data_IF_922284641626
#
_entry.id   IF_922284641626
#
_cell.length_a   1.000
_cell.length_b   1.000
_cell.length_c   1.000
_cell.angle_alpha   90.00
_cell.angle_beta   90.00
_cell.angle_gamma   90.00
#
_symmetry.space_group_name_H-M   'P 1'
#
loop_
_entity.id
_entity.type
_entity.pdbx_description
1 polymer ?
#
# COMPACT_ATOMS: atom_id res chain seq x y z
N UNK A 1 2.71 6.15 -7.26
CA UNK A 1 1.32 5.85 -7.40
C UNK A 1 0.62 7.28 -7.42
N UNK A 2 -0.15 7.22 -8.23
CA UNK A 2 -1.04 8.15 -8.89
C UNK A 2 -0.39 9.77 -9.34
N UNK A 3 1.01 9.52 -9.30
CA UNK A 3 1.67 10.94 -9.13
C UNK A 3 1.20 11.92 -10.09
N UNK A 4 1.06 11.42 -11.45
CA UNK A 4 0.66 11.90 -13.17
C UNK A 4 -0.80 12.40 -12.75
N UNK A 5 -1.29 11.94 -12.55
CA UNK A 5 -3.09 12.18 -11.72
C UNK A 5 -3.07 13.15 -11.16
N UNK A 6 -2.71 13.71 -10.02
CA UNK A 6 -2.52 13.89 -8.71
C UNK A 6 -1.82 15.34 -9.22
N UNK A 7 -0.99 15.16 -9.76
CA UNK A 7 -0.50 16.42 -10.78
C UNK A 7 -1.05 17.74 -11.22
N UNK A 8 -1.83 16.60 -11.91
CA UNK A 8 -2.63 17.58 -13.28
C UNK A 8 -3.97 18.01 -12.25
N UNK A 9 -4.57 17.31 -11.40
CA UNK A 9 -5.53 17.80 -10.54
C UNK A 9 -5.54 18.77 -9.71
N UNK A 10 -4.17 18.77 -9.01
CA UNK A 10 -3.85 20.07 -8.24
C UNK A 10 -3.61 21.39 -9.36
N UNK A 11 -3.27 20.64 -9.82
CA UNK A 11 -2.91 22.42 -11.16
C UNK A 11 -4.62 23.11 -11.61
N UNK A 12 -5.11 21.93 -11.59
CA UNK A 12 -6.76 22.18 -12.02
C UNK A 12 -7.64 23.01 -10.56
N UNK A 13 -7.10 22.64 -9.32
CA UNK A 13 -7.48 23.11 -7.81
C UNK A 13 -7.05 24.40 -7.33
N UNK A 14 -5.25 24.72 -8.29
CA UNK A 14 -4.98 25.72 -8.14
C UNK A 14 -5.89 27.00 -8.57
N UNK A 15 -6.34 26.58 -9.59
CA UNK A 15 -7.37 27.53 -10.49
C UNK A 15 -8.20 28.34 -9.81
N UNK A 16 -9.10 27.44 -9.38
CA UNK A 16 -10.14 27.78 -8.08
C UNK A 16 -10.03 28.37 -7.12
N UNK A 17 -8.63 27.55 -6.30
CA UNK A 17 -8.23 28.72 -5.05
C UNK A 17 -7.26 29.68 -5.02
N UNK A 18 -7.39 30.38 -6.35
CA UNK A 18 -7.11 32.01 -6.28
C UNK A 18 -8.29 32.72 -6.01
N UNK A 19 -9.66 32.32 -6.67
CA UNK A 19 -10.49 33.03 -6.59
C UNK A 19 -11.33 33.47 -5.61
N UNK A 20 -11.61 34.73 -5.31
CA UNK A 20 -12.60 34.94 -4.03
C UNK A 20 -14.06 34.75 -3.87
N UNK A 21 -14.38 34.55 -5.50
CA UNK A 21 -15.77 34.02 -6.03
C UNK A 21 -15.75 32.72 -7.15
N UNK A 22 -16.50 32.06 -6.87
CA UNK A 22 -16.69 30.90 -8.00
C UNK A 22 -18.04 31.46 -8.88
N UNK A 23 -18.37 31.36 -10.02
CA UNK A 23 -19.32 31.20 -11.24
C UNK A 23 -18.76 29.42 -11.43
N UNK A 24 -20.51 29.90 -12.45
CA UNK A 24 -20.46 28.61 -12.93
C UNK A 24 -19.95 28.64 -14.30
N UNK A 25 -18.97 29.54 -14.62
CA UNK A 25 -18.11 29.49 -15.67
C UNK A 25 -16.59 29.10 -15.37
N UNK A 26 -16.47 29.44 -14.22
CA UNK A 26 -14.89 28.81 -13.34
C UNK A 26 -15.30 26.96 -12.94
N UNK A 27 -16.47 27.00 -12.66
CA UNK A 27 -16.88 25.75 -12.22
C UNK A 27 -16.51 24.52 -13.33
N UNK A 28 -17.15 25.34 -14.64
CA UNK A 28 -17.17 24.35 -15.69
C UNK A 28 -16.05 24.53 -16.20
N UNK A 29 -14.58 25.42 -16.63
CA UNK A 29 -13.29 24.69 -16.85
C UNK A 29 -13.07 24.05 -15.70
N UNK A 30 -13.16 24.22 -14.34
CA UNK A 30 -12.16 23.00 -13.74
C UNK A 30 -12.60 22.15 -13.79
N UNK A 31 -13.77 21.36 -14.07
CA UNK A 31 -14.48 20.16 -14.34
C UNK A 31 -13.79 19.77 -15.61
N UNK A 32 -13.57 20.36 -16.99
CA UNK A 32 -13.13 19.93 -18.04
C UNK A 32 -11.57 19.59 -17.71
N UNK A 33 -11.53 20.35 -17.07
CA UNK A 33 -9.51 19.92 -16.81
C UNK A 33 -9.45 18.90 -15.97
N UNK A 34 -10.27 18.44 -15.06
CA UNK A 34 -10.31 17.34 -14.06
C UNK A 34 -10.60 16.15 -15.09
N UNK A 35 -11.95 16.28 -15.81
CA UNK A 35 -12.20 15.30 -17.00
C UNK A 35 -11.13 14.69 -17.50
N UNK A 36 -10.17 16.00 -18.31
CA UNK A 36 -9.23 15.40 -19.02
C UNK A 36 -8.11 14.92 -18.37
N UNK A 37 -7.66 15.15 -17.17
CA UNK A 37 -6.69 14.44 -16.29
C UNK A 37 -6.98 13.06 -15.87
N UNK A 38 -7.93 13.03 -15.42
CA UNK A 38 -8.85 11.59 -15.42
C UNK A 38 -9.03 10.45 -16.82
N UNK A 39 -9.30 11.13 -17.95
CA UNK A 39 -8.79 10.55 -19.09
C UNK A 39 -7.53 10.03 -19.43
N UNK A 40 -6.61 11.20 -19.44
CA UNK A 40 -5.24 11.60 -19.06
C UNK A 40 -4.57 10.12 -18.37
N UNK A 41 -5.02 9.74 -17.47
CA UNK A 41 -5.20 9.06 -16.37
C UNK A 41 -5.50 7.35 -16.56
N UNK A 42 -5.93 7.26 -17.50
CA UNK A 42 -6.92 6.41 -18.43
C UNK A 42 -7.80 5.42 -17.55
N UNK A 43 -8.68 6.36 -17.00
CA UNK A 43 -10.42 6.31 -16.67
C UNK A 43 -11.21 6.54 -17.90
N UNK A 44 -11.87 5.26 -17.53
CA UNK A 44 -13.40 5.15 -18.62
C UNK A 44 -13.57 6.14 -19.02
N UNK A 45 -14.08 7.14 -20.22
CA UNK A 45 -14.57 8.21 -20.51
C UNK A 45 -16.44 8.13 -19.74
N UNK A 46 -17.10 7.26 -20.00
CA UNK A 46 -18.17 7.11 -19.22
C UNK A 46 -18.21 7.66 -17.86
N UNK A 47 -17.06 7.03 -17.24
CA UNK A 47 -16.82 7.44 -15.94
C UNK A 47 -16.40 8.54 -16.07
N UNK A 48 -15.38 8.88 -16.30
CA UNK A 48 -15.03 10.24 -16.09
C UNK A 48 -16.00 11.35 -16.21
N UNK A 49 -16.71 11.12 -17.13
CA UNK A 49 -17.91 12.04 -17.73
C UNK A 49 -19.10 12.15 -16.33
N UNK A 50 -19.73 10.98 -15.96
CA UNK A 50 -20.56 10.69 -15.13
C UNK A 50 -20.15 11.59 -13.73
N UNK A 51 -18.92 11.34 -13.03
CA UNK A 51 -17.75 11.79 -12.03
C UNK A 51 -17.95 13.03 -12.09
N UNK A 52 -17.64 13.79 -13.51
CA UNK A 52 -17.29 15.41 -13.71
C UNK A 52 -19.27 15.91 -13.54
N UNK A 53 -20.30 15.28 -13.88
CA UNK A 53 -21.24 15.77 -14.21
C UNK A 53 -21.97 15.78 -12.50
N UNK A 54 -21.77 14.96 -12.03
CA UNK A 54 -22.02 14.81 -10.45
C UNK A 54 -21.69 15.77 -9.40
N UNK A 55 -20.43 15.72 -9.84
CA UNK A 55 -19.61 17.01 -8.93
C UNK A 55 -19.81 18.37 -9.41
N UNK A 56 -20.37 18.80 -10.63
CA UNK A 56 -21.01 19.94 -11.28
C UNK A 56 -21.99 20.10 -10.32
N UNK A 57 -22.91 19.31 -10.48
CA UNK A 57 -24.25 19.58 -9.43
C UNK A 57 -24.41 20.03 -8.53
N UNK A 58 -23.18 19.32 -7.68
CA UNK A 58 -23.12 19.83 -6.18
C UNK A 58 -22.15 20.99 -6.05
N UNK A 59 -21.48 21.15 -6.84
CA UNK A 59 -20.50 22.09 -6.95
C UNK A 59 -21.80 23.48 -7.22
N UNK A 60 -22.61 23.72 -8.04
CA UNK A 60 -23.55 24.78 -8.14
C UNK A 60 -24.87 24.90 -6.88
N UNK A 61 -24.58 24.22 -6.15
CA UNK A 61 -25.70 24.12 -5.46
C UNK A 61 -25.19 25.17 -4.56
N UNK A 62 -26.35 25.85 -3.92
CA UNK A 62 -26.70 27.40 -2.83
C UNK A 62 -25.42 27.18 -1.41
N UNK A 63 -25.55 25.85 -1.28
CA UNK A 63 -24.24 26.15 0.01
C UNK A 63 -22.95 26.24 -0.54
N UNK A 64 -22.58 25.79 -1.51
CA UNK A 64 -21.18 26.05 -2.04
C UNK A 64 -21.25 27.57 -2.78
N UNK A 65 -21.94 28.22 -3.10
CA UNK A 65 -21.83 29.92 -3.71
C UNK A 65 -21.99 30.64 -2.68
N UNK A 66 -22.26 30.22 -1.30
CA UNK A 66 -22.60 31.34 -0.38
C UNK A 66 -21.15 31.01 0.75
N UNK A 67 -20.36 29.96 0.45
CA UNK A 67 -19.56 29.82 0.83
C UNK A 67 -18.48 30.78 1.04
N UNK A 68 -17.79 31.14 2.46
CA UNK A 68 -16.69 32.03 2.59
C UNK A 68 -15.30 31.09 2.13
N UNK A 69 -15.21 30.38 1.63
CA UNK A 69 -14.15 29.48 0.94
C UNK A 69 -14.65 28.36 0.39
N UNK A 70 -15.01 28.55 -1.28
CA UNK A 70 -15.39 27.86 -2.15
C UNK A 70 -14.27 27.07 -2.93
N UNK A 71 -13.31 27.39 -3.22
CA UNK A 71 -12.58 26.33 -3.37
C UNK A 71 -12.15 25.45 -2.57
N UNK A 72 -12.43 25.42 -1.36
CA UNK A 72 -12.08 24.42 -0.27
C UNK A 72 -13.47 23.40 -0.51
N UNK A 73 -14.15 23.95 -0.90
CA UNK A 73 -16.01 23.52 -0.63
C UNK A 73 -15.94 22.47 -1.74
N UNK A 74 -15.54 22.88 -3.24
CA UNK A 74 -15.35 22.15 -4.23
C UNK A 74 -14.07 21.10 -4.32
N UNK A 75 -12.91 21.21 -3.75
CA UNK A 75 -11.98 20.29 -3.57
C UNK A 75 -12.89 19.41 -2.34
N UNK A 76 -13.36 19.72 -1.50
CA UNK A 76 -14.26 18.67 -0.52
C UNK A 76 -14.93 17.80 -1.73
N UNK A 77 -15.82 18.24 -2.48
CA UNK A 77 -16.95 17.50 -3.01
C UNK A 77 -16.46 16.46 -4.01
N UNK A 78 -15.31 16.72 -4.60
CA UNK A 78 -14.48 16.11 -5.61
C UNK A 78 -13.93 15.14 -4.39
N UNK A 79 -13.25 15.15 -3.84
CA UNK A 79 -12.71 14.26 -2.95
C UNK A 79 -13.77 13.05 -2.38
N UNK A 80 -14.94 13.92 -1.55
CA UNK A 80 -16.28 12.92 -1.75
C UNK A 80 -16.63 12.24 -2.85
N UNK A 81 -16.80 12.78 -4.02
CA UNK A 81 -17.33 11.80 -4.80
C UNK A 81 -15.94 10.81 -5.43
N UNK A 82 -14.95 11.59 -5.23
CA UNK A 82 -13.83 10.49 -5.72
C UNK A 82 -13.72 9.14 -4.78
N UNK A 83 -14.15 9.52 -3.50
CA UNK A 83 -14.48 8.06 -2.54
C UNK A 83 -15.29 7.69 -3.19
N UNK A 84 -16.58 8.08 -3.23
CA UNK A 84 -17.93 7.10 -3.36
C UNK A 84 -17.70 6.36 -4.74
N UNK A 85 -17.24 6.83 -5.88
CA UNK A 85 -16.69 6.42 -6.99
C UNK A 85 -15.94 5.04 -6.59
N UNK A 86 -14.78 4.95 -5.81
CA UNK A 86 -14.21 3.92 -5.55
C UNK A 86 -15.01 3.03 -4.69
N UNK A 87 -15.90 3.32 -4.29
CA UNK A 87 -16.83 2.04 -3.59
C UNK A 87 -17.01 2.84 -1.79
N UNK A 88 -16.62 4.29 -1.44
CA UNK A 88 -17.37 5.03 -0.34
C UNK A 88 -16.24 4.36 0.66
N UNK A 89 -17.21 3.36 1.53
CA UNK A 89 -16.47 2.40 2.45
C UNK A 89 -15.21 1.05 2.38
N UNK A 90 -14.47 0.92 3.00
CA UNK A 90 -13.47 -0.21 2.72
C UNK A 90 -14.51 -1.10 3.04
N UNK A 91 -13.82 -3.06 2.58
CA UNK A 91 -15.19 -3.82 2.18
C UNK A 91 -14.35 -4.65 3.30
N UNK A 92 -14.36 -4.84 4.05
CA UNK A 92 -13.48 -6.45 5.02
C UNK A 92 -13.64 -7.66 4.08
N UNK A 93 -12.85 -8.74 4.03
CA UNK A 93 -13.17 -10.31 3.21
C UNK A 93 -13.87 -10.96 4.46
N UNK A 94 -14.89 -11.87 3.65
CA UNK A 94 -15.51 -12.82 4.32
C UNK A 94 -14.93 -13.73 4.58
N UNK A 95 -15.00 -14.31 5.42
CA UNK A 95 -14.45 -15.36 6.51
C UNK A 95 -15.51 -15.92 7.27
N UNK A 96 -16.47 -16.83 6.16
CA UNK A 96 -17.53 -17.63 6.71
C UNK A 96 -17.17 -19.31 6.25
N UNK A 97 -17.66 -19.85 7.42
CA UNK A 97 -17.35 -21.72 7.25
C UNK A 97 -16.27 -21.88 7.76
N UNK A 98 -16.12 -23.92 8.15
CA UNK A 98 -14.46 -24.31 8.59
C UNK A 98 -14.47 -24.92 7.99
N UNK A 99 -13.26 -24.91 7.25
CA UNK A 99 -12.63 -23.40 7.21
C UNK A 99 -13.11 -23.20 5.94
N UNK A 100 -13.24 -21.50 6.32
CA UNK A 100 -13.70 -20.36 5.32
C UNK A 100 -12.72 -20.37 4.04
N UNK A 101 -13.03 -20.71 2.69
CA UNK A 101 -12.24 -20.76 1.54
C UNK A 101 -12.15 -19.56 0.84
N UNK A 102 -11.05 -19.48 0.30
CA UNK A 102 -11.04 -17.88 -0.84
C UNK A 102 -10.82 -18.66 -2.12
N UNK A 103 -11.08 -18.09 -3.19
CA UNK A 103 -10.94 -18.35 -4.26
C UNK A 103 -9.98 -17.38 -4.98
N UNK A 104 -8.48 -17.33 -5.44
CA UNK A 104 -8.40 -16.63 -5.96
C UNK A 104 -8.32 -16.76 -7.39
N UNK A 105 -8.65 -15.81 -7.96
CA UNK A 105 -8.79 -15.47 -10.11
C UNK A 105 -8.00 -14.29 -10.34
N UNK A 106 -7.82 -15.21 -11.76
CA UNK A 106 -7.01 -13.84 -12.62
C UNK A 106 -6.25 -14.27 -13.46
N UNK A 107 -6.23 -13.35 -14.90
CA UNK A 107 -4.72 -13.57 -15.83
C UNK A 107 -3.50 -13.87 -15.22
N UNK A 108 -2.57 -14.95 -16.40
CA UNK A 108 -1.41 -15.08 -16.11
C UNK A 108 -0.59 -13.56 -15.74
N UNK A 109 0.71 -13.51 -15.24
CA UNK A 109 0.91 -12.47 -14.55
C UNK A 109 0.49 -11.10 -13.81
N UNK A 110 -0.98 -11.67 -13.34
CA UNK A 110 -1.24 -10.51 -12.34
C UNK A 110 -1.41 -10.94 -11.00
N UNK A 111 -0.21 -11.16 -10.75
CA UNK A 111 0.20 -11.23 -9.69
C UNK A 111 -0.75 -12.57 -8.57
N UNK A 112 -1.50 -13.53 -8.86
CA UNK A 112 -2.12 -14.16 -7.48
C UNK A 112 -1.16 -15.30 -6.55
N UNK A 113 -0.33 -15.33 -7.58
CA UNK A 113 0.29 -16.22 -5.95
C UNK A 113 1.15 -15.88 -5.48
N UNK A 114 2.05 -14.50 -5.72
CA UNK A 114 2.38 -13.74 -4.89
C UNK A 114 1.14 -13.20 -3.85
N UNK A 115 0.13 -12.52 -4.13
CA UNK A 115 -0.75 -12.16 -3.69
C UNK A 115 -1.26 -13.49 -2.09
N UNK A 116 -1.31 -14.25 -2.90
CA UNK A 116 -2.07 -15.20 -2.18
C UNK A 116 -1.27 -15.71 -0.87
N UNK A 117 0.30 -15.33 -1.17
CA UNK A 117 0.76 -15.92 -0.03
C UNK A 117 0.85 -14.11 0.63
N UNK A 118 0.73 -13.41 0.71
CA UNK A 118 0.81 -11.87 0.95
C UNK A 118 -0.62 -11.78 2.18
N UNK A 119 -2.08 -12.67 1.39
CA UNK A 119 -2.94 -12.86 2.08
C UNK A 119 -3.24 -13.71 3.27
N UNK A 120 -1.98 -14.93 2.99
CA UNK A 120 -1.97 -15.40 4.12
C UNK A 120 -0.99 -15.18 4.92
N UNK A 121 -0.18 -14.49 5.05
CA UNK A 121 0.42 -13.59 6.03
C UNK A 121 -0.08 -12.73 6.55
N UNK A 122 -0.89 -11.93 5.80
CA UNK A 122 -1.66 -10.93 6.48
C UNK A 122 -2.56 -11.75 7.79
N UNK A 123 -3.75 -12.59 7.26
CA UNK A 123 -4.57 -13.72 7.94
C UNK A 123 -3.89 -14.08 8.99
N UNK A 124 -2.92 -14.59 9.07
CA UNK A 124 -1.95 -15.28 9.91
C UNK A 124 -1.49 -14.31 11.02
N UNK A 125 -0.87 -13.51 10.25
CA UNK A 125 -0.64 -11.85 11.33
C UNK A 125 -1.36 -11.37 12.37
N UNK A 126 -2.41 -10.85 11.43
CA UNK A 126 -3.55 -9.54 12.11
C UNK A 126 -4.84 -10.47 12.26
N UNK A 127 -4.92 -11.64 11.73
CA UNK A 127 -6.21 -12.47 12.19
C UNK A 127 -6.06 -13.55 12.99
N UNK A 128 -5.23 -13.84 13.19
CA UNK A 128 -4.72 -14.99 14.17
C UNK A 128 -5.36 -16.25 13.62
N UNK A 129 -5.31 -16.30 11.96
CA UNK A 129 -6.07 -17.17 11.69
C UNK A 129 -4.99 -18.39 11.16
N UNK A 130 -5.12 -19.72 11.26
CA UNK A 130 -4.50 -20.62 10.52
C UNK A 130 -4.69 -21.03 8.99
N UNK A 131 -4.36 -21.08 8.47
CA UNK A 131 -4.30 -20.66 6.90
C UNK A 131 -3.57 -21.64 6.48
N UNK A 132 -3.93 -22.48 5.37
CA UNK A 132 -3.57 -23.48 4.57
C UNK A 132 -3.93 -22.83 3.20
N UNK A 133 -2.26 -22.85 1.93
CA UNK A 133 -2.61 -22.61 0.70
C UNK A 133 -2.67 -24.07 0.12
N UNK A 134 -3.28 -23.87 -1.24
CA UNK A 134 -4.02 -24.64 -1.72
C UNK A 134 -3.00 -24.49 -3.58
N UNK A 135 -1.74 -25.27 -4.07
CA UNK A 135 -1.41 -24.68 -5.08
C UNK A 135 -2.53 -25.42 -6.34
N UNK A 136 -3.27 -24.88 -7.01
CA UNK A 136 -4.32 -25.27 -8.17
C UNK A 136 -3.61 -25.04 -9.35
N UNK A 137 -2.45 -24.55 -9.57
CA UNK A 137 -1.86 -24.25 -10.86
C UNK A 137 -1.01 -25.37 -11.31
N UNK A 138 -2.13 -25.90 -11.79
CA UNK A 138 -1.31 -27.32 -12.32
C UNK A 138 -0.08 -27.72 -13.51
N UNK A 139 -0.55 -26.19 -14.54
CA UNK A 139 -0.13 -25.99 -15.72
C UNK A 139 1.28 -25.85 -15.51
N UNK A 140 1.83 -24.85 -14.37
CA UNK A 140 3.05 -24.38 -14.06
C UNK A 140 3.79 -25.03 -13.28
N UNK A 141 4.41 -26.10 -13.18
CA UNK A 141 5.35 -26.30 -11.98
C UNK A 141 6.14 -25.67 -11.24
N UNK A 142 7.03 -24.36 -12.03
CA UNK A 142 7.16 -23.40 -11.31
C UNK A 142 6.61 -22.32 -10.41
N UNK A 143 5.13 -22.69 -10.53
CA UNK A 143 4.12 -22.11 -9.52
C UNK A 143 4.16 -22.78 -8.21
N UNK A 144 3.91 -23.97 -8.44
CA UNK A 144 3.62 -24.70 -7.26
C UNK A 144 4.67 -24.31 -6.61
N UNK A 145 6.19 -24.40 -7.31
CA UNK A 145 7.02 -24.44 -6.26
C UNK A 145 7.39 -22.49 -5.74
N UNK A 146 6.82 -21.40 -6.62
CA UNK A 146 6.94 -20.45 -5.82
C UNK A 146 5.90 -20.10 -5.04
N UNK A 147 4.87 -20.94 -4.76
CA UNK A 147 4.11 -21.20 -3.81
C UNK A 147 4.57 -21.68 -2.34
N UNK A 148 5.26 -22.86 -2.74
CA UNK A 148 6.05 -23.85 -1.51
C UNK A 148 7.21 -22.37 -0.82
N UNK A 149 7.79 -22.09 -1.93
CA UNK A 149 8.65 -21.00 -1.29
C UNK A 149 8.03 -19.84 -0.45
N UNK A 150 7.10 -19.37 -0.80
CA UNK A 150 5.96 -18.04 -0.32
C UNK A 150 5.78 -18.89 0.95
N UNK A 151 5.23 -19.75 0.78
CA UNK A 151 4.90 -20.73 2.16
C UNK A 151 5.84 -20.70 3.47
N UNK A 152 7.17 -21.28 2.69
CA UNK A 152 7.79 -21.67 3.71
C UNK A 152 8.30 -20.33 4.23
N UNK A 153 8.45 -19.07 3.58
CA UNK A 153 8.98 -17.54 4.17
C UNK A 153 7.77 -17.38 5.28
N UNK A 154 6.61 -17.39 5.11
CA UNK A 154 5.99 -17.09 5.97
C UNK A 154 5.01 -18.01 6.97
N UNK A 155 5.99 -19.53 6.98
CA UNK A 155 5.64 -20.28 8.03
C UNK A 155 4.20 -20.83 7.82
N UNK A 156 3.41 -20.71 6.73
CA UNK A 156 1.99 -21.12 6.24
C UNK A 156 2.78 -22.81 5.28
N UNK A 157 1.78 -23.75 5.62
CA UNK A 157 1.87 -24.67 4.67
C UNK A 157 1.37 -24.82 3.26
N UNK A 158 1.55 -25.58 2.04
CA UNK A 158 1.33 -25.44 1.02
C UNK A 158 0.80 -26.83 0.81
N UNK A 159 -0.60 -26.91 0.53
CA UNK A 159 -1.01 -28.67 0.02
C UNK A 159 -0.80 -28.50 -1.17
N UNK A 160 -0.05 -29.65 -2.05
CA UNK A 160 0.39 -30.07 -3.62
C UNK A 160 -0.19 -31.43 -3.55
N UNK A 161 -0.81 -32.04 -4.77
CA UNK A 161 -0.62 -33.23 -5.17
C UNK A 161 -0.30 -33.38 -6.21
N UNK A 162 1.52 -34.69 -6.05
CA UNK A 162 2.19 -34.70 -7.00
C UNK A 162 1.25 -35.38 -8.62
N UNK A 163 1.35 -35.44 -9.70
CA UNK A 163 1.03 -35.86 -10.64
C UNK A 163 -0.46 -35.62 -11.11
N UNK A 164 -1.02 -35.13 -9.91
CA UNK A 164 -2.60 -34.72 -10.12
C UNK A 164 -2.70 -33.28 -11.18
N UNK A 165 -3.12 -33.70 -12.25
CA UNK A 165 -3.82 -32.31 -12.99
C UNK A 165 -4.90 -31.87 -13.03
N UNK A 166 -5.91 -32.47 -12.15
CA UNK A 166 -7.35 -31.79 -12.03
C UNK A 166 -7.10 -30.99 -10.57
N UNK A 167 -7.31 -29.85 -11.00
CA UNK A 167 -7.31 -28.32 -10.33
C UNK A 167 -8.38 -28.44 -9.14
N UNK A 168 -10.01 -28.83 -9.86
CA UNK A 168 -11.03 -29.15 -8.82
C UNK A 168 -10.70 -29.94 -7.78
N UNK A 169 -10.18 -31.30 -7.65
CA UNK A 169 -10.10 -32.02 -7.31
C UNK A 169 -8.88 -31.85 -5.97
N UNK A 170 -7.78 -31.75 -6.52
CA UNK A 170 -6.68 -30.95 -5.89
C UNK A 170 -7.41 -29.47 -4.50
N UNK A 171 -8.42 -28.77 -5.54
CA UNK A 171 -9.17 -28.05 -4.44
C UNK A 171 -9.94 -28.48 -3.41
N UNK A 172 -11.07 -29.35 -3.75
CA UNK A 172 -11.50 -30.12 -2.86
C UNK A 172 -10.60 -31.11 -1.75
N UNK A 173 -9.88 -31.59 -2.13
CA UNK A 173 -8.61 -32.48 -1.43
C UNK A 173 -8.03 -31.78 -0.34
N UNK A 174 -7.46 -30.51 -1.21
CA UNK A 174 -7.44 -29.71 0.06
C UNK A 174 -7.77 -29.19 0.92
N UNK A 175 -9.10 -29.15 0.38
CA UNK A 175 -9.96 -28.41 1.52
C UNK A 175 -10.40 -29.32 2.49
N UNK A 176 -10.54 -31.04 2.22
CA UNK A 176 -11.02 -31.90 3.15
C UNK A 176 -9.34 -32.34 4.25
N UNK A 177 -8.11 -31.72 3.52
CA UNK A 177 -6.99 -31.75 4.78
C UNK A 177 -7.01 -30.82 5.80
N UNK A 178 -7.33 -29.55 4.98
CA UNK A 178 -7.42 -28.60 6.01
C UNK A 178 -8.43 -28.96 7.01
N UNK A 179 -9.89 -29.65 6.65
CA UNK A 179 -10.55 -29.74 7.85
C UNK A 179 -9.77 -30.79 8.87
N UNK A 180 -9.06 -31.66 8.34
CA UNK A 180 -8.26 -32.60 9.18
C UNK A 180 -7.35 -32.37 10.28
N UNK A 181 -6.87 -31.27 9.68
CA UNK A 181 -5.36 -30.31 10.08
C UNK A 181 -5.84 -29.47 10.89
N UNK A 182 -7.14 -28.75 11.45
CA UNK A 182 -7.89 -27.93 12.07
C UNK A 182 -7.72 -26.52 11.35
N UNK A 183 -7.66 -26.34 10.01
CA UNK A 183 -6.92 -25.00 9.63
C UNK A 183 -8.32 -24.62 9.39
N UNK A 184 -8.36 -23.25 9.85
CA UNK A 184 -9.87 -22.39 9.52
C UNK A 184 -9.68 -21.43 8.35
N UNK A 185 -8.60 -21.30 7.34
CA UNK A 185 -8.81 -21.01 6.16
C UNK A 185 -8.47 -21.58 5.33
N UNK A 186 -8.90 -21.75 4.32
CA UNK A 186 -7.68 -21.77 2.43
C UNK A 186 -7.90 -21.33 1.52
N UNK A 187 -7.05 -20.89 1.57
CA UNK A 187 -6.49 -20.14 0.02
C UNK A 187 -6.43 -20.99 -1.29
N UNK A 188 -7.11 -21.08 -1.71
CA UNK A 188 -6.64 -21.93 -3.51
C UNK A 188 -6.28 -20.74 -4.59
N UNK A 189 -4.85 -21.01 -5.04
CA UNK A 189 -4.24 -20.42 -5.89
C UNK A 189 -4.69 -21.07 -7.37
N UNK A 190 -5.10 -20.14 -7.99
CA UNK A 190 -5.31 -20.85 -9.31
C UNK A 190 -4.98 -20.86 -10.51
N UNK A 191 -4.69 -21.60 -11.57
CA UNK A 191 -3.84 -21.21 -13.04
C UNK A 191 -4.49 -19.97 -13.59
N UNK A 192 -3.71 -19.10 -14.22
CA UNK A 192 -3.77 -17.95 -14.86
C UNK A 192 -3.79 -18.36 -16.57
N UNK A 193 -4.15 -17.82 -17.60
CA UNK A 193 -3.84 -17.94 -18.63
C UNK A 193 -3.78 -16.77 -19.66
N UNK A 194 -2.73 -16.22 -20.54
CA UNK A 194 -2.55 -15.28 -20.66
C UNK A 194 -3.64 -13.77 -21.69
N UNK A 195 -4.88 -14.74 -22.09
CA UNK A 195 -6.05 -13.83 -22.32
C UNK A 195 -7.55 -14.74 -21.60
N UNK A 196 -8.41 -14.07 -21.57
CA UNK A 196 -9.88 -14.58 -21.20
C UNK A 196 -9.87 -16.11 -22.21
N UNK A 197 -10.01 -17.46 -22.35
CA UNK A 197 -10.61 -17.76 -22.85
C UNK A 197 -11.73 -18.60 -22.00
N UNK A 198 -12.54 -19.67 -23.22
CA UNK A 198 -13.44 -20.44 -22.48
C UNK A 198 -13.21 -21.83 -21.96
N UNK A 199 -12.17 -22.34 -21.87
CA UNK A 199 -11.56 -23.19 -21.06
C UNK A 199 -10.90 -22.68 -19.62
N UNK A 200 -10.27 -21.62 -19.85
CA UNK A 200 -10.07 -21.10 -18.70
C UNK A 200 -11.44 -20.71 -17.79
N UNK A 201 -12.33 -20.29 -18.32
CA UNK A 201 -13.67 -19.93 -17.09
C UNK A 201 -14.59 -20.80 -16.88
N UNK A 202 -14.49 -22.11 -18.33
CA UNK A 202 -14.96 -23.10 -17.73
C UNK A 202 -14.26 -24.10 -16.24
N UNK A 203 -12.90 -23.92 -15.95
CA UNK A 203 -12.33 -24.61 -15.09
C UNK A 203 -12.29 -23.78 -13.75
N UNK A 204 -12.29 -22.64 -13.84
CA UNK A 204 -12.50 -21.53 -12.48
C UNK A 204 -13.96 -21.63 -11.98
N UNK A 205 -14.90 -21.85 -13.58
CA UNK A 205 -16.09 -22.00 -12.84
C UNK A 205 -16.40 -23.35 -11.89
N UNK A 206 -16.05 -24.14 -12.33
CA UNK A 206 -15.87 -25.53 -11.96
C UNK A 206 -15.32 -25.69 -10.43
N UNK A 207 -13.66 -25.11 -10.38
CA UNK A 207 -13.11 -25.10 -8.73
C UNK A 207 -14.44 -24.06 -7.95
N UNK A 208 -15.02 -23.44 -8.19
CA UNK A 208 -16.27 -22.20 -7.74
C UNK A 208 -17.12 -23.11 -7.24
N UNK A 209 -17.92 -23.56 -8.24
CA UNK A 209 -18.98 -24.96 -7.88
C UNK A 209 -18.45 -25.87 -7.28
N UNK A 210 -17.32 -26.27 -6.92
CA UNK A 210 -17.05 -27.78 -6.14
C UNK A 210 -16.69 -27.23 -5.01
N UNK A 211 -16.05 -25.51 -4.41
CA UNK A 211 -15.46 -25.58 -3.36
C UNK A 211 -16.25 -24.58 -2.40
N UNK A 212 -17.32 -23.97 -3.22
CA UNK A 212 -18.30 -23.50 -2.97
C UNK A 212 -17.39 -22.06 -1.71
N UNK A 213 -16.68 -21.11 -2.28
CA UNK A 213 -15.71 -20.52 -1.52
C UNK A 213 -16.85 -19.68 -0.80
N UNK A 214 -16.46 -18.93 0.53
CA UNK A 214 -17.15 -17.62 0.83
C UNK A 214 -16.55 -15.95 0.51
N UNK A 215 -15.04 -16.49 -0.49
CA UNK A 215 -14.97 -15.10 -0.81
C UNK A 215 -14.29 -15.63 -2.23
N UNK A 216 -14.61 -14.71 -3.65
CA UNK A 216 -13.96 -14.60 -4.42
C UNK A 216 -13.21 -13.90 -4.74
N UNK A 217 -12.30 -13.60 -5.06
CA UNK A 217 -11.78 -12.14 -5.26
C UNK A 217 -10.37 -12.25 -6.80
N UNK A 218 -10.95 -11.78 -7.38
CA UNK A 218 -10.30 -11.21 -8.73
C UNK A 218 -9.24 -10.43 -9.04
N UNK A 219 -7.78 -11.35 -8.68
CA UNK A 219 -6.39 -10.29 -8.96
C UNK A 219 -5.95 -9.53 -10.19
N UNK A 220 -5.83 -8.12 -10.31
CA UNK A 220 -5.99 -7.95 -11.71
C UNK A 220 -4.68 -6.69 -11.22
N UNK A 221 -3.47 -6.64 -12.47
CA UNK A 221 -2.49 -5.99 -12.39
C UNK A 221 -2.99 -4.47 -13.32
N UNK A 222 -3.16 -3.68 -11.79
CA UNK A 222 -2.94 -1.99 -12.42
C UNK A 222 -2.38 -1.60 -13.43
N UNK A 223 -1.34 -1.79 -13.87
CA UNK A 223 -0.17 -1.50 -15.24
C UNK A 223 -1.43 -1.46 -16.26
N UNK A 224 -2.23 -2.28 -16.39
CA UNK A 224 -2.41 -2.84 -17.62
C UNK A 224 -4.00 -1.69 -18.23
N UNK A 225 -3.93 -0.39 -16.98
CA UNK A 225 -5.21 0.58 -17.74
C UNK A 225 -6.53 -0.24 -18.16
N UNK A 226 -6.59 0.14 -19.30
CA UNK A 226 -8.22 0.01 -19.47
C UNK A 226 -8.14 -1.58 -19.89
N UNK A 227 -7.47 -2.75 -20.23
CA UNK A 227 -7.54 -3.70 -20.06
C UNK A 227 -8.00 -4.29 -18.79
N UNK A 228 -7.31 -3.80 -17.82
CA UNK A 228 -7.75 -4.28 -16.19
C UNK A 228 -9.35 -4.20 -16.01
N UNK A 229 -9.52 -3.23 -16.57
CA UNK A 229 -11.05 -2.83 -16.81
C UNK A 229 -11.97 -3.59 -17.57
N UNK A 230 -11.58 -4.01 -18.62
CA UNK A 230 -12.21 -5.14 -19.57
C UNK A 230 -12.06 -6.38 -19.19
N UNK A 231 -10.90 -6.86 -19.14
CA UNK A 231 -10.45 -8.20 -18.25
C UNK A 231 -11.77 -8.43 -16.86
N UNK A 232 -11.92 -7.12 -15.95
CA UNK A 232 -12.52 -7.71 -14.45
C UNK A 232 -14.29 -7.46 -15.24
N UNK A 233 -14.83 -7.07 -16.53
CA UNK A 233 -15.89 -7.18 -16.21
C UNK A 233 -16.10 -8.50 -17.16
N UNK A 234 -15.31 -8.71 -17.99
CA UNK A 234 -15.96 -10.94 -18.40
C UNK A 234 -15.40 -11.89 -17.34
N UNK A 235 -14.45 -11.50 -16.17
CA UNK A 235 -14.58 -12.69 -15.55
C UNK A 235 -15.63 -12.19 -14.53
N UNK A 236 -16.37 -11.11 -14.19
CA UNK A 236 -17.39 -10.57 -13.43
C UNK A 236 -18.74 -11.30 -13.97
N UNK A 237 -18.96 -11.07 -15.26
CA UNK A 237 -20.08 -11.74 -15.97
C UNK A 237 -19.83 -13.32 -16.23
N UNK A 238 -18.62 -13.88 -15.87
CA UNK A 238 -18.81 -15.37 -15.67
C UNK A 238 -19.02 -15.91 -14.54
N UNK A 239 -17.51 -15.33 -13.79
CA UNK A 239 -17.13 -15.71 -11.85
C UNK A 239 -18.40 -15.18 -11.17
N UNK A 240 -19.11 -14.36 -11.27
CA UNK A 240 -19.48 -13.18 -10.24
C UNK A 240 -18.43 -13.54 -9.01
N UNK A 241 -17.17 -12.81 -9.13
CA UNK A 241 -16.42 -12.71 -7.96
C UNK A 241 -17.06 -11.77 -6.78
N UNK A 242 -16.50 -11.95 -5.58
CA UNK A 242 -17.17 -10.71 -4.42
C UNK A 242 -15.79 -9.54 -4.37
N UNK A 243 -15.01 -9.36 -5.04
CA UNK A 243 -13.84 -8.51 -4.36
C UNK A 243 -13.02 -8.43 -6.06
N UNK A 244 -12.29 -7.59 -5.42
CA UNK A 244 -11.39 -6.93 -6.77
C UNK A 244 -9.89 -6.95 -5.98
N UNK A 245 -8.95 -7.07 -6.16
CA UNK A 245 -7.52 -7.25 -5.72
C UNK A 245 -6.64 -6.36 -6.72
N UNK A 246 -5.96 -4.77 -6.46
CA UNK A 246 -5.39 -4.29 -7.42
C UNK A 246 -3.72 -4.74 -7.00
N UNK A 247 -2.75 -5.24 -8.09
CA UNK A 247 -1.57 -5.56 -8.29
C UNK A 247 -0.88 -4.45 -8.43
N UNK A 248 0.71 -4.18 -8.13
CA UNK A 248 1.47 -3.54 -9.09
C UNK A 248 1.33 -2.08 -8.95
N UNK A 249 0.60 -1.58 -7.98
CA UNK A 249 0.11 -0.60 -8.08
C UNK A 249 1.74 0.46 -7.63
N UNK A 250 2.34 0.21 -7.66
CA UNK A 250 3.70 0.61 -7.41
C UNK A 250 4.04 1.28 -8.63
N UNK A 251 3.98 0.66 -9.61
CA UNK A 251 4.37 0.76 -10.71
C UNK A 251 3.66 1.46 -11.83
N UNK A 252 2.41 1.56 -11.09
CA UNK A 252 1.34 2.54 -12.15
C UNK A 252 1.15 3.77 -11.28
N UNK A 253 1.95 4.87 -12.63
CA UNK A 253 1.26 6.04 -12.31
C UNK A 253 0.21 7.09 -12.86
N UNK A 254 -0.78 6.03 -13.46
CA UNK A 254 -2.01 6.49 -13.98
C UNK A 254 -3.02 6.36 -13.12
N UNK A 255 -2.79 5.43 -12.38
CA UNK A 255 -4.06 4.93 -11.22
C UNK A 255 -5.14 4.70 -11.70
N UNK A 256 -5.59 4.75 -13.02
CA UNK A 256 -7.31 5.32 -14.07
C UNK A 256 -8.13 4.00 -13.59
N UNK A 257 -7.09 2.63 -13.67
CA UNK A 257 -7.87 0.81 -13.49
C UNK A 257 -8.83 0.85 -12.17
N UNK A 258 -8.54 1.19 -11.04
CA UNK A 258 -8.55 1.43 -9.49
C UNK A 258 -9.65 2.07 -9.65
N UNK A 259 -9.99 3.35 -10.49
CA UNK A 259 -11.35 4.48 -10.57
C UNK A 259 -12.45 4.01 -11.32
N UNK A 260 -12.15 2.99 -12.64
CA UNK A 260 -12.53 2.72 -13.60
C UNK A 260 -13.52 1.23 -13.52
N UNK A 261 -12.28 -0.18 -12.12
CA UNK A 261 -12.76 -1.63 -12.26
C UNK A 261 -14.49 -1.30 -11.35
N UNK A 262 -14.32 -0.35 -10.17
CA UNK A 262 -15.25 -0.65 -9.27
C UNK A 262 -16.57 -0.05 -9.87
N UNK A 263 -16.65 0.60 -10.74
CA UNK A 263 -17.35 1.93 -11.63
C UNK A 263 -18.26 0.60 -12.59
N UNK A 264 -17.72 0.16 -13.31
CA UNK A 264 -17.53 -0.84 -14.45
C UNK A 264 -18.27 -1.86 -13.81
N UNK A 265 -17.74 -2.76 -12.68
CA UNK A 265 -18.33 -4.21 -12.02
C UNK A 265 -19.00 -3.96 -11.37
N UNK A 266 -19.53 -2.80 -10.19
CA UNK A 266 -20.17 -2.61 -9.34
C UNK A 266 -19.63 -4.07 -8.15
N UNK A 267 -18.53 -4.07 -8.09
CA UNK A 267 -17.86 -4.87 -6.97
C UNK A 267 -16.81 -3.89 -6.29
N UNK A 268 -16.61 -4.64 -4.77
CA UNK A 268 -15.67 -3.76 -3.77
C UNK A 268 -14.39 -3.72 -4.41
N UNK A 269 -13.28 -3.02 -4.46
CA UNK A 269 -11.68 -3.07 -4.32
C UNK A 269 -11.62 -3.41 -2.88
N UNK A 270 -11.08 -4.70 -3.04
CA UNK A 270 -10.79 -5.21 -1.15
C UNK A 270 -8.92 -5.33 -0.78
N UNK A 271 -8.33 -4.74 -1.75
CA UNK A 271 -6.48 -4.97 -1.63
C UNK A 271 -5.45 -4.08 -2.38
N UNK A 272 -5.09 -3.54 -2.01
CA UNK A 272 -4.02 -3.50 -2.94
C UNK A 272 -2.82 -4.21 -2.54
N UNK A 273 -2.30 -4.65 -3.34
CA UNK A 273 -0.81 -5.60 -3.38
C UNK A 273 0.45 -4.62 -4.27
N UNK A 274 1.38 -3.69 -3.25
CA UNK A 274 2.58 -3.25 -3.98
C UNK A 274 3.81 -3.80 -3.66
N UNK A 275 4.72 -3.80 -4.54
CA UNK A 275 5.59 -4.67 -4.48
C UNK A 275 6.12 -6.21 -4.12
N UNK A 276 7.14 -6.26 -4.10
CA UNK A 276 7.38 -7.96 -3.62
C UNK A 276 7.34 -8.72 -2.05
N UNK A 277 7.53 -7.36 -1.20
CA UNK A 277 7.55 -7.72 0.09
C UNK A 277 5.97 -8.53 0.52
N UNK A 278 6.51 -9.23 1.82
CA UNK A 278 4.90 -10.25 1.80
C UNK A 278 4.20 -9.21 2.30
N UNK A 279 5.03 -8.27 3.70
CA UNK A 279 3.87 -7.17 4.52
C UNK A 279 3.32 -5.90 3.63
N UNK A 280 3.67 -6.24 2.01
CA UNK A 280 3.02 -4.93 1.37
C UNK A 280 2.13 -5.32 0.60
N UNK A 281 0.58 -5.94 1.56
CA UNK A 281 -0.43 -6.07 1.19
C UNK A 281 -1.18 -5.06 2.31
N UNK A 282 -2.34 -4.03 1.99
CA UNK A 282 -2.78 -3.06 2.32
C UNK A 282 -4.61 -3.33 1.91
N UNK A 283 -5.20 -3.29 3.31
CA UNK A 283 -6.83 -2.52 2.84
C UNK A 283 -7.02 -1.92 1.92
N UNK A 284 -8.14 -1.79 0.96
CA UNK A 284 -8.57 -0.93 -0.18
C UNK A 284 -9.30 0.02 1.06
N UNK A 285 -8.99 1.24 1.14
CA UNK A 285 -9.74 2.74 1.90
C UNK A 285 -9.89 3.71 1.06
N UNK A 286 -11.00 3.80 0.41
CA UNK A 286 -11.41 4.80 -0.73
C UNK A 286 -11.10 5.64 -0.62
N UNK A 287 -11.67 6.49 0.96
CA UNK A 287 -11.54 8.16 1.12
C UNK A 287 -9.53 7.84 1.37
N UNK A 288 -8.91 7.43 1.80
CA UNK A 288 -7.68 7.69 1.73
C UNK A 288 -6.99 7.36 0.19
N UNK A 289 -7.62 6.43 -0.23
CA UNK A 289 -7.40 6.75 -1.90
C UNK A 289 -7.34 8.02 -2.66
N UNK A 290 -8.83 8.53 -2.51
CA UNK A 290 -9.12 9.75 -2.66
C UNK A 290 -8.24 10.72 -2.26
N UNK A 291 -7.46 10.52 -0.80
CA UNK A 291 -6.82 11.94 -0.10
C UNK A 291 -5.59 11.86 -1.31
N UNK A 292 -4.76 10.34 -1.63
CA UNK A 292 -3.73 10.12 -1.74
C UNK A 292 -4.00 11.00 -3.48
N UNK A 293 -5.23 10.81 -4.07
CA UNK A 293 -5.13 11.18 -5.53
C UNK A 293 -4.85 12.47 -5.25
N UNK A 294 -5.74 13.41 -4.42
CA UNK A 294 -5.81 14.69 -4.49
C UNK A 294 -4.49 15.58 -3.76
N UNK A 295 -3.38 14.65 -3.51
CA UNK A 295 -2.09 15.17 -2.84
C UNK A 295 -2.22 15.56 -1.70
N UNK A 296 -3.38 14.91 -0.67
CA UNK A 296 -3.57 15.61 0.72
C UNK A 296 -2.89 14.38 1.72
N UNK A 297 -1.92 13.47 0.64
CA UNK A 297 -1.24 12.73 1.75
C UNK A 297 -2.45 11.62 2.67
N UNK A 298 -1.85 10.74 3.35
CA UNK A 298 -2.75 9.93 3.95
C UNK A 298 -1.85 9.37 5.23
N UNK A 299 -1.95 10.32 6.25
CA UNK A 299 -1.86 10.52 7.73
C UNK A 299 -2.30 9.14 8.70
N UNK A 300 -3.55 8.89 8.17
CA UNK A 300 -3.73 7.71 9.01
C UNK A 300 -3.07 6.29 8.70
N UNK A 301 -3.08 5.98 7.08
CA UNK A 301 -2.20 5.06 6.84
C UNK A 301 -0.40 4.92 7.54
N UNK A 302 0.23 6.04 7.23
CA UNK A 302 1.08 6.39 8.14
C UNK A 302 1.31 6.80 9.84
N UNK A 303 0.31 6.76 9.91
CA UNK A 303 -0.32 6.82 11.61
C UNK A 303 -0.16 4.98 12.01
N UNK A 304 -0.83 4.11 11.34
CA UNK A 304 -1.26 3.04 11.49
C UNK A 304 0.27 2.22 11.12
N UNK A 305 1.28 2.19 10.08
CA UNK A 305 2.27 1.86 10.15
C UNK A 305 2.99 1.91 11.09
N UNK A 306 3.27 3.39 11.81
CA UNK A 306 3.91 3.56 13.00
C UNK A 306 3.82 2.57 13.87
N UNK A 307 2.43 3.43 14.43
CA UNK A 307 1.71 2.15 16.21
C UNK A 307 2.22 0.55 15.10
N UNK A 308 2.06 -0.41 14.60
CA UNK A 308 2.47 -1.70 14.40
C UNK A 308 3.59 -2.08 14.43
N UNK A 309 4.76 -1.12 14.47
CA UNK A 309 6.59 -1.34 14.17
C UNK A 309 6.50 -1.10 15.26
N UNK A 310 6.17 0.34 16.19
CA UNK A 310 6.46 0.69 17.36
C UNK A 310 6.05 -0.07 18.48
N UNK A 311 7.15 -0.80 18.97
CA UNK A 311 7.37 -1.16 20.80
C UNK A 311 7.64 -0.54 21.58
N UNK A 312 6.30 -0.11 22.21
CA UNK A 312 6.34 0.43 23.42
C UNK A 312 7.17 0.70 24.33
N UNK A 313 7.72 -0.44 25.00
CA UNK A 313 9.13 -0.43 25.90
C UNK A 313 9.95 0.09 24.92
N UNK A 314 10.44 -0.73 23.67
CA UNK A 314 11.49 0.12 23.31
C UNK A 314 11.61 1.71 22.83
N UNK A 315 10.22 2.35 23.28
CA UNK A 315 10.05 3.62 22.81
C UNK A 315 10.37 3.99 24.55
N UNK A 316 9.68 3.85 25.46
CA UNK A 316 10.26 3.84 26.66
C UNK A 316 11.67 3.77 27.27
N UNK A 317 11.99 2.46 26.41
CA UNK A 317 13.99 2.99 27.30
C UNK A 317 14.67 3.74 26.26
N UNK A 318 13.99 4.23 25.15
CA UNK A 318 14.97 5.10 24.23
C UNK A 318 14.40 6.01 25.06
N UNK A 319 13.52 6.69 25.33
CA UNK A 319 13.08 8.27 26.00
C UNK A 319 13.82 8.16 27.28
N UNK A 320 13.61 7.06 28.56
CA UNK A 320 14.90 7.33 29.31
C UNK A 320 16.25 7.61 28.92
N UNK A 321 16.97 6.89 28.17
CA UNK A 321 18.35 7.27 27.31
C UNK A 321 18.44 8.46 26.83
N UNK A 322 17.21 8.73 26.19
CA UNK A 322 18.14 10.23 25.68
C UNK A 322 18.01 11.25 26.86
N UNK A 323 16.97 10.88 27.99
CA UNK A 323 17.06 12.24 29.16
C UNK A 323 18.10 12.21 30.00
N UNK A 324 18.99 10.90 29.91
CA UNK A 324 20.23 10.52 30.62
C UNK A 324 20.99 10.59 29.82
N UNK A 325 21.18 11.41 28.38
CA UNK A 325 21.84 11.48 27.49
C UNK A 325 22.97 10.32 27.10
N UNK A 326 22.33 8.93 27.34
CA UNK A 326 23.10 7.91 26.94
C UNK A 326 22.47 7.22 25.68
N UNK A 327 22.62 7.94 24.53
CA UNK A 327 22.17 7.76 23.25
C UNK A 327 23.25 7.55 22.65
N UNK A 328 23.12 6.06 21.89
CA UNK A 328 24.64 5.81 21.27
C UNK A 328 24.20 4.88 19.79
N UNK A 329 25.29 4.83 19.16
CA UNK A 329 25.29 4.34 18.20
C UNK A 329 24.24 3.01 17.83
N UNK A 330 23.91 1.86 18.46
CA UNK A 330 23.39 0.91 19.00
C UNK A 330 21.81 1.10 18.94
N UNK A 331 21.60 2.64 19.63
CA UNK A 331 20.35 2.97 19.21
C UNK A 331 19.74 3.95 18.03
N UNK A 332 20.95 4.10 17.31
CA UNK A 332 21.23 5.01 16.29
C UNK A 332 20.46 3.95 15.08
N UNK A 333 21.19 2.96 15.10
CA UNK A 333 20.93 1.10 14.23
C UNK A 333 19.49 0.91 14.24
N UNK A 334 19.34 0.52 15.63
CA UNK A 334 17.86 0.53 15.67
C UNK A 334 16.74 1.23 15.26
N UNK A 335 17.27 2.31 15.58
CA UNK A 335 15.85 3.81 14.60
C UNK A 335 16.10 3.43 13.20
N UNK A 336 17.40 3.30 12.49
CA UNK A 336 17.30 3.15 11.28
C UNK A 336 16.71 1.42 10.84
N UNK A 337 16.92 0.65 11.66
CA UNK A 337 15.84 -0.53 11.33
C UNK A 337 14.47 -0.74 11.71
N UNK A 338 14.29 0.19 12.37
CA UNK A 338 12.91 0.04 12.46
C UNK A 338 11.89 1.03 11.32
N UNK A 339 12.66 2.55 10.97
CA UNK A 339 12.30 3.02 9.94
C UNK A 339 12.49 1.97 8.74
N UNK A 340 13.17 0.99 8.00
CA UNK A 340 13.38 0.53 6.93
C UNK A 340 12.04 -0.87 6.80
N UNK A 341 11.72 -1.23 8.35
CA UNK A 341 10.54 -2.22 8.44
C UNK A 341 9.27 -1.42 8.30
N UNK A 342 9.57 -0.20 8.19
CA UNK A 342 7.94 0.52 8.01
C UNK A 342 7.74 0.78 6.46
N UNK A 343 8.86 0.68 5.77
CA UNK A 343 8.45 0.26 4.55
C UNK A 343 9.75 1.34 3.64
N UNK A 344 9.38 1.03 1.87
CA UNK A 344 10.01 2.51 1.52
C UNK A 344 10.16 4.11 2.37
N UNK A 345 11.19 4.62 2.40
CA UNK A 345 11.21 6.08 2.20
C UNK A 345 10.29 7.17 1.86
N UNK A 346 10.23 6.74 0.14
CA UNK A 346 9.70 7.23 -0.72
C UNK A 346 8.23 7.21 -0.67
N UNK A 347 7.66 6.35 -0.11
CA UNK A 347 6.84 5.95 0.13
C UNK A 347 5.82 6.09 1.53
N UNK A 348 7.06 6.03 2.40
CA UNK A 348 6.49 7.04 3.28
C UNK A 348 6.30 8.30 3.24
N UNK A 349 7.32 8.99 2.84
CA UNK A 349 7.06 10.50 2.59
C UNK A 349 5.85 11.03 1.72
N UNK A 350 5.43 10.23 0.88
CA UNK A 350 4.51 10.55 -0.06
C UNK A 350 3.33 10.20 0.78
N UNK A 351 3.37 9.49 2.15
CA UNK A 351 2.19 9.69 3.04
C UNK A 351 1.90 11.20 3.44
N UNK A 352 2.55 12.09 3.74
CA UNK A 352 2.58 12.87 4.24
C UNK A 352 2.36 14.03 3.38
N UNK A 353 1.25 15.28 3.63
CA UNK A 353 0.72 16.31 3.01
C UNK A 353 1.96 17.28 2.50
N UNK A 354 2.47 17.22 0.91
CA UNK A 354 3.10 18.00 -0.07
C UNK A 354 4.40 17.77 0.16
N UNK A 355 4.68 16.84 0.78
CA UNK A 355 6.12 16.03 1.22
C UNK A 355 6.00 15.04 -0.25
N UNK A 356 5.36 14.55 -1.04
CA UNK A 356 5.34 14.04 -2.60
C UNK A 356 6.39 14.87 -3.40
N UNK A 357 5.47 15.97 -3.66
CA UNK A 357 6.47 17.37 -4.49
C UNK A 357 8.01 17.05 -4.14
N UNK A 358 8.20 17.55 -2.73
CA UNK A 358 9.59 18.03 -2.37
C UNK A 358 10.88 16.92 -3.03
N UNK A 359 10.20 15.51 -3.04
CA UNK A 359 11.23 13.97 -3.00
C UNK A 359 10.87 13.38 -4.36
N UNK A 360 10.05 14.58 -5.36
CA UNK A 360 10.14 13.84 -6.62
C UNK A 360 11.58 13.88 -7.33
N UNK A 361 12.00 14.60 -7.10
CA UNK A 361 13.44 15.50 -7.82
C UNK A 361 14.60 14.42 -6.91
N UNK A 362 14.36 14.34 -6.04
CA UNK A 362 15.07 12.95 -5.01
C UNK A 362 15.38 11.72 -5.30
N UNK A 363 16.12 11.36 -5.55
CA UNK A 363 16.42 9.91 -6.00
C UNK A 363 17.19 9.48 -4.35
N UNK A 364 16.11 9.07 -3.73
CA UNK A 364 16.66 8.22 -2.41
C UNK A 364 16.43 6.83 -2.76
N UNK A 365 18.15 6.35 -3.19
CA UNK A 365 18.11 4.66 -3.20
C UNK A 365 17.31 3.76 -1.81
N UNK A 366 17.19 2.94 -2.00
CA UNK A 366 16.47 1.65 -1.51
C UNK A 366 17.57 1.24 -0.21
N UNK A 367 19.14 1.48 -0.77
CA UNK A 367 19.99 0.96 0.38
C UNK A 367 20.98 2.42 0.55
N UNK A 368 19.96 3.90 1.32
CA UNK A 368 20.55 5.25 1.70
C UNK A 368 21.38 4.92 2.86
N UNK A 369 20.73 4.19 3.62
CA UNK A 369 21.26 3.49 5.17
C UNK A 369 22.81 2.63 4.90
N UNK A 370 22.68 1.79 3.70
CA UNK A 370 23.54 0.58 3.88
C UNK A 370 25.44 1.11 3.97
N UNK A 371 25.37 2.36 3.74
CA UNK A 371 26.80 3.01 3.99
C UNK A 371 26.99 3.26 5.35
N UNK A 372 25.69 4.10 6.60
CA UNK A 372 25.44 4.19 7.61
C UNK A 372 25.76 3.04 8.21
N UNK A 373 25.21 1.58 7.83
CA UNK A 373 25.05 0.30 8.45
C UNK A 373 26.55 0.21 8.36
N UNK A 374 27.33 0.32 7.34
CA UNK A 374 28.52 -0.41 6.86
C UNK A 374 29.75 0.54 8.31
N UNK A 375 29.42 1.55 7.94
CA UNK A 375 30.58 2.35 9.21
C UNK A 375 30.26 2.18 10.79
N UNK A 376 29.09 1.97 11.10
CA UNK A 376 28.20 1.36 12.98
C UNK A 376 29.09 -0.18 12.79
N UNK A 377 28.61 -0.70 11.90
CA UNK A 377 29.11 -2.18 11.87
C UNK A 377 31.29 -2.41 12.01
N UNK A 378 31.40 -1.82 11.53
CA UNK A 378 32.90 -1.87 11.53
C UNK A 378 33.29 -1.29 12.65
N UNK A 379 32.86 -0.49 13.67
CA UNK A 379 32.78 -0.04 14.90
C UNK A 379 33.05 -1.28 15.69
N UNK A 380 33.61 -1.32 17.02
CA UNK A 380 33.90 -2.15 18.06
C UNK A 380 32.78 -2.03 18.89
N UNK A 381 31.90 -2.48 19.69
CA UNK A 381 30.75 -2.54 20.69
C UNK A 381 31.04 -0.95 21.99
N UNK A 382 32.88 -1.17 22.28
CA UNK A 382 32.86 -0.47 23.18
C UNK A 382 32.10 1.51 22.65
N UNK A 383 33.00 1.45 21.38
CA UNK A 383 32.81 2.31 20.36
C UNK A 383 31.43 3.09 19.67
N UNK A 384 30.81 1.72 19.51
CA UNK A 384 28.88 2.04 19.25
C UNK A 384 28.36 2.69 21.18
N UNK A 385 28.94 2.06 21.82
CA UNK A 385 28.51 2.42 23.66
C UNK A 385 28.60 3.94 23.63
N UNK A 386 30.14 4.03 23.49
CA UNK A 386 30.97 5.26 23.87
C UNK A 386 31.29 5.85 22.56
N UNK A 387 30.56 7.10 21.38
CA UNK A 387 30.81 7.55 20.49
C UNK A 387 31.94 8.97 20.75
N UNK A 388 32.24 9.27 22.28
CA UNK A 388 33.16 10.23 22.48
C UNK A 388 34.25 9.35 22.42
N UNK A 389 35.03 7.73 22.61
CA UNK A 389 35.89 8.23 22.50
C UNK A 389 36.37 7.64 20.81
N UNK A 390 35.87 7.90 19.94
CA UNK A 390 36.47 7.92 18.62
C UNK A 390 37.12 9.11 17.85
N UNK A 391 38.49 9.19 18.25
CA UNK A 391 39.21 9.91 17.84
C UNK A 391 39.43 9.59 16.24
N UNK A 392 40.49 10.44 15.72
CA UNK A 392 41.01 10.29 14.31
C UNK A 392 41.59 8.76 13.92
N UNK A 393 42.24 8.50 14.94
CA UNK A 393 43.15 7.05 14.37
C UNK A 393 41.83 5.95 14.53
N UNK A 394 40.81 6.50 15.05
CA UNK A 394 39.66 5.32 15.56
C UNK A 394 38.81 5.17 14.16
N UNK A 395 38.53 6.66 13.78
CA UNK A 395 37.56 7.04 12.64
C UNK A 395 38.37 6.74 11.33
N UNK A 396 39.80 6.53 11.14
CA UNK A 396 40.76 6.27 9.86
C UNK A 396 40.14 4.40 9.53
N UNK A 397 40.36 3.78 10.67
CA UNK A 397 40.06 2.25 10.67
C UNK A 397 38.90 1.84 10.56
N UNK A 398 37.60 2.92 10.92
CA UNK A 398 36.41 2.78 10.84
C UNK A 398 36.38 2.95 9.17
N UNK A 399 36.64 3.88 8.41
CA UNK A 399 36.43 3.85 7.06
C UNK A 399 37.26 3.02 6.59
N UNK A 400 38.28 2.69 6.64
CA UNK A 400 39.10 1.65 5.98
C UNK A 400 38.01 0.12 6.13
N UNK A 401 38.01 -0.20 7.57
CA UNK A 401 37.17 -1.35 7.91
C UNK A 401 35.57 -1.31 7.24
N UNK A 402 35.08 -0.25 6.79
CA UNK A 402 33.68 -0.34 6.11
C UNK A 402 33.56 0.17 4.62
N UNK A 403 35.12 0.05 4.13
CA UNK A 403 35.40 0.42 2.60
C UNK A 403 34.83 1.89 2.61
N UNK A 404 34.44 2.99 3.24
CA UNK A 404 34.39 3.98 3.11
C UNK A 404 35.24 5.46 3.25
N UNK A 405 35.28 6.78 3.14
CA UNK A 405 35.87 7.81 3.15
C UNK A 405 36.05 8.00 4.42
N UNK A 406 37.01 8.66 5.24
CA UNK A 406 37.16 9.51 6.59
C UNK A 406 36.04 10.69 6.42
N UNK A 407 35.97 11.44 5.10
CA UNK A 407 34.96 12.37 5.29
C UNK A 407 33.74 11.78 5.44
N UNK A 408 32.89 10.75 4.94
CA UNK A 408 31.83 9.64 5.24
C UNK A 408 31.63 9.45 6.72
N UNK A 409 32.57 8.73 7.67
CA UNK A 409 32.67 8.93 8.93
C UNK A 409 32.81 10.24 9.19
N UNK A 410 33.44 10.86 9.56
CA UNK A 410 32.91 12.41 9.73
C UNK A 410 31.69 13.33 9.97
N UNK A 411 31.24 12.78 8.23
CA UNK A 411 29.81 13.19 8.08
C UNK A 411 28.47 12.59 9.03
N UNK A 412 28.37 11.18 9.60
CA UNK A 412 27.90 10.62 10.04
C UNK A 412 28.05 10.47 11.57
N UNK A 413 29.36 11.17 12.07
CA UNK A 413 29.97 11.44 13.29
C UNK A 413 28.54 12.91 13.80
N UNK A 414 28.61 13.68 12.70
CA UNK A 414 27.97 14.76 12.78
C UNK A 414 26.57 14.91 12.93
N UNK A 415 26.23 13.95 12.00
CA UNK A 415 24.43 13.54 11.64
C UNK A 415 24.06 12.75 12.98
N UNK A 416 25.09 11.82 13.54
CA UNK A 416 24.72 11.60 14.97
C UNK A 416 24.53 12.73 15.91
N UNK A 417 25.51 13.09 16.17
CA UNK A 417 25.35 14.47 17.25
C UNK A 417 24.37 15.17 16.96
N UNK A 418 23.79 15.56 15.47
CA UNK A 418 22.43 16.82 15.58
C UNK A 418 21.08 15.97 15.78
N UNK A 419 20.94 14.79 15.40
CA UNK A 419 20.08 13.28 15.53
C UNK A 419 19.62 13.37 17.18
N UNK A 420 21.14 13.51 17.87
CA UNK A 420 20.49 13.26 19.61
C UNK A 420 20.48 14.69 19.89
N UNK A 421 20.76 15.47 19.57
CA UNK A 421 21.05 16.82 19.68
C UNK A 421 19.34 17.32 19.69
N UNK A 422 18.40 16.83 18.49
CA UNK A 422 16.85 17.42 18.37
C UNK A 422 16.98 16.58 18.75
N UNK A 423 16.21 15.04 18.92
CA UNK A 423 15.69 13.86 20.06
C UNK A 423 15.77 15.07 21.53
N UNK A 424 16.97 15.34 21.98
CA UNK A 424 17.05 15.60 23.67
C UNK A 424 15.99 16.25 23.67
N UNK A 425 16.01 17.59 22.48
CA UNK A 425 15.28 18.98 22.76
C UNK A 425 13.92 18.22 22.88
N UNK A 426 13.27 17.24 22.00
CA UNK A 426 11.60 16.82 21.83
C UNK A 426 11.30 16.16 23.15
N UNK A 427 12.69 15.38 23.20
CA UNK A 427 12.28 14.68 24.75
C UNK A 427 12.17 15.39 25.82
N UNK A 428 13.08 16.63 26.04
CA UNK A 428 12.77 17.41 27.02
C UNK A 428 11.71 18.41 27.09
N UNK A 429 10.66 18.33 26.67
CA UNK A 429 9.56 19.51 26.27
C UNK A 429 9.92 20.83 25.88
N UNK A 430 11.24 20.52 24.99
CA UNK A 430 11.36 22.37 24.64
C UNK A 430 10.95 22.51 22.82
N UNK A 431 10.64 22.04 22.25
CA UNK A 431 9.81 22.34 21.15
C UNK A 431 8.42 22.14 21.07
N UNK A 432 7.92 23.24 20.85
CA UNK A 432 6.60 23.26 20.47
C UNK A 432 6.60 23.08 19.54
N UNK A 433 5.88 22.00 18.69
CA UNK A 433 5.14 21.42 17.66
C UNK A 433 4.78 22.92 17.05
N UNK A 434 5.41 22.84 15.68
CA UNK A 434 4.48 24.05 14.95
C UNK A 434 2.87 23.69 14.83
N UNK A 435 1.77 24.65 15.86
CA UNK A 435 0.26 24.74 15.94
C UNK A 435 -0.23 24.33 14.79
N UNK A 436 -0.30 22.76 14.67
CA UNK A 436 -1.39 22.91 13.49
C UNK A 436 -2.56 23.70 13.98
N UNK A 437 -3.25 24.29 12.48
CA UNK A 437 -4.24 24.87 12.97
C UNK A 437 -5.24 24.33 13.33
N UNK A 438 -5.34 24.39 14.87
CA UNK A 438 -6.39 23.69 15.51
C UNK A 438 -7.98 24.21 15.34
N UNK A 439 -8.67 23.22 14.17
CA UNK A 439 -10.14 23.68 14.16
C UNK A 439 -10.70 22.51 13.73
N UNK A 440 -10.72 21.45 14.42
CA UNK A 440 -12.15 20.62 14.59
C UNK A 440 -11.62 19.51 15.73
N UNK A 441 -11.93 20.02 16.88
CA UNK A 441 -12.75 18.49 17.91
C UNK A 441 -13.30 19.67 19.09
N UNK A 442 -14.61 20.53 18.74
CA UNK A 442 -15.75 20.17 19.95
C UNK A 442 -17.15 20.12 19.53
N UNK A 443 -17.52 19.38 19.92
CA UNK A 443 -18.95 18.69 20.15
C UNK A 443 -19.72 17.97 18.88
#
# INVERSE_FOLDING_TARGET
MFENLTDKLERSFKLIKGEGRITEINVAETLKEIRRALIDADVNYKVAKSFTDEVKQKALGQDVLKSVKPGQMITKIVRDELAQLMGGTATDIKLEGTPAVILIAGLQGSGKTTFSGKLASLLKSKKGRQVLLVAGDVYRPAAIDQLKVLGGQIGVEVYTEEGNRNPVEIAENGIKYARQKNYNVVIVDTAGRLAVDEAMMQEITAIKAAVKPSETLFVVDAMTGQDAVNTAREFNERLDFDGVVLTKLDGDTRGGAAISIRSVVNKPLKFISSGEKMDALQVFHPERMADRILGMGDVVSLVERAQEQFDEEEARKLKKKLVKNQFNFNDFISQIQQIKKMGNLKDLASMLPGMGKMLKNVDIPDDVFKQTEAIISSMTPAEREHPEIINARRRERIAKGSGTTMADVNRLMKQFDDTRKMMKAVAGGGMKMPKMPGGMMRR
#
